data_IF_779821565210
#
_entry.id   IF_779821565210
#
_cell.length_a   1.000
_cell.length_b   1.000
_cell.length_c   1.000
_cell.angle_alpha   90.00
_cell.angle_beta   90.00
_cell.angle_gamma   90.00
#
_symmetry.space_group_name_H-M   'P 1'
#
loop_
_entity.id
_entity.type
_entity.pdbx_description
1 polymer ?
#
# COMPACT_ATOMS: atom_id res chain seq x y z
N UNK A 1 -26.47 -48.43 36.29
CA UNK A 1 -24.80 -47.96 35.40
C UNK A 1 -25.71 -47.22 34.07
N UNK A 2 -25.97 -45.77 34.28
CA UNK A 2 -26.47 -45.24 33.22
C UNK A 2 -24.78 -44.41 32.30
N UNK A 3 -24.69 -44.78 31.30
CA UNK A 3 -23.55 -44.22 30.44
C UNK A 3 -24.06 -42.74 30.06
N UNK A 4 -23.00 -42.20 30.98
CA UNK A 4 -22.85 -40.62 30.33
C UNK A 4 -22.47 -40.12 28.91
N UNK A 5 -23.47 -39.35 28.35
CA UNK A 5 -23.50 -38.62 26.79
C UNK A 5 -22.58 -37.80 27.25
N UNK A 6 -21.08 -37.70 26.31
CA UNK A 6 -20.63 -36.57 26.05
C UNK A 6 -20.76 -35.24 25.71
N UNK A 7 -20.34 -34.23 27.05
CA UNK A 7 -20.96 -33.26 27.00
C UNK A 7 -20.79 -32.18 25.69
N UNK A 8 -21.86 -31.69 25.18
CA UNK A 8 -21.89 -30.52 24.35
C UNK A 8 -20.97 -29.57 25.21
N UNK A 9 -19.70 -29.28 24.64
CA UNK A 9 -19.08 -27.40 25.20
C UNK A 9 -20.25 -26.24 24.57
N UNK A 10 -20.59 -25.98 25.53
CA UNK A 10 -21.33 -25.05 25.05
C UNK A 10 -20.79 -23.61 23.80
N UNK A 11 -21.12 -23.79 22.95
CA UNK A 11 -20.12 -22.82 21.55
C UNK A 11 -19.94 -21.90 22.33
N UNK A 12 -18.51 -21.12 22.68
CA UNK A 12 -18.18 -20.41 23.03
C UNK A 12 -18.61 -18.90 22.45
N UNK A 13 -19.73 -18.20 23.40
CA UNK A 13 -20.36 -17.02 22.82
C UNK A 13 -19.13 -15.65 22.08
N UNK A 14 -18.36 -15.96 21.17
CA UNK A 14 -17.23 -15.08 20.34
C UNK A 14 -18.48 -14.02 20.38
N UNK A 15 -17.39 -12.67 21.39
CA UNK A 15 -18.30 -11.55 21.22
C UNK A 15 -18.11 -10.82 19.96
N UNK A 16 -18.49 -9.98 18.84
CA UNK A 16 -18.22 -9.49 17.90
C UNK A 16 -16.78 -8.81 18.15
N UNK A 17 -16.78 -7.80 19.19
CA UNK A 17 -15.79 -6.69 19.67
C UNK A 17 -14.23 -7.77 20.19
N UNK A 18 -14.40 -8.93 20.35
CA UNK A 18 -13.13 -9.77 20.89
C UNK A 18 -12.70 -10.18 19.01
N UNK A 19 -13.12 -10.27 18.35
CA UNK A 19 -12.60 -10.53 17.23
C UNK A 19 -12.06 -9.27 15.80
N UNK A 20 -10.71 -9.39 15.93
CA UNK A 20 -10.17 -8.44 14.87
C UNK A 20 -10.42 -9.32 13.34
N UNK A 21 -10.62 -8.41 12.61
CA UNK A 21 -10.60 -8.55 11.22
C UNK A 21 -9.40 -8.62 10.43
N UNK A 22 -7.89 -8.96 9.82
CA UNK A 22 -7.05 -8.60 8.86
C UNK A 22 -6.81 -8.91 7.78
N UNK A 23 -6.99 -7.66 7.14
CA UNK A 23 -7.21 -7.85 4.98
C UNK A 23 -5.80 -7.24 4.73
N UNK A 24 -4.65 -7.83 4.43
CA UNK A 24 -3.73 -7.46 4.26
C UNK A 24 -3.72 -6.97 2.41
N UNK A 25 -3.13 -5.93 1.91
CA UNK A 25 -3.13 -5.69 0.25
C UNK A 25 -1.61 -5.14 0.25
N UNK A 26 -1.48 -5.33 -0.85
CA UNK A 26 0.09 -4.66 -1.51
C UNK A 26 0.44 -3.52 -1.32
N UNK A 27 -0.72 -2.40 -1.28
CA UNK A 27 -0.72 -1.21 -0.98
C UNK A 27 -1.08 -0.83 0.57
N UNK A 28 -2.19 -1.47 0.88
CA UNK A 28 -3.18 -1.11 1.83
C UNK A 28 -3.11 -2.03 2.99
N UNK A 29 -2.99 -2.26 4.59
CA UNK A 29 -4.06 -2.91 5.27
C UNK A 29 -5.06 -2.32 5.47
N UNK A 30 -6.01 -3.20 5.65
CA UNK A 30 -7.32 -3.37 6.31
C UNK A 30 -7.38 -3.37 7.64
N UNK A 31 -8.10 -3.15 8.42
CA UNK A 31 -7.52 -3.85 9.72
C UNK A 31 -9.13 -3.25 10.93
N UNK A 32 -9.65 -4.04 11.54
CA UNK A 32 -10.92 -3.92 12.60
C UNK A 32 -11.33 -4.66 13.44
N UNK A 33 -12.06 -4.07 14.31
CA UNK A 33 -12.75 -5.03 14.99
C UNK A 33 -13.89 -5.67 14.15
N UNK A 34 -14.64 -7.03 14.24
CA UNK A 34 -15.80 -7.46 13.26
C UNK A 34 -16.97 -6.25 14.16
N UNK A 35 -16.83 -6.27 14.87
CA UNK A 35 -17.72 -4.92 15.18
C UNK A 35 -18.17 -3.19 14.56
N UNK A 36 -16.69 -3.23 13.90
CA UNK A 36 -16.34 -1.58 13.62
C UNK A 36 -16.90 -1.49 12.30
N UNK A 37 -17.43 -0.33 12.08
CA UNK A 37 -18.69 0.24 11.02
C UNK A 37 -17.58 0.21 9.99
N UNK A 38 -16.39 0.53 9.66
CA UNK A 38 -15.49 1.12 8.94
C UNK A 38 -13.85 0.20 9.07
N UNK A 39 -12.68 -0.31 8.51
CA UNK A 39 -11.80 -0.53 8.94
C UNK A 39 -10.55 0.55 8.86
N UNK A 40 -9.57 0.58 9.89
CA UNK A 40 -8.56 1.42 9.64
C UNK A 40 -7.84 1.25 8.53
N UNK A 41 -7.73 1.95 7.34
CA UNK A 41 -7.37 1.40 6.33
C UNK A 41 -5.41 2.67 6.23
N UNK A 42 -4.10 2.04 6.37
CA UNK A 42 -3.16 2.31 6.35
C UNK A 42 -2.31 1.93 5.29
N UNK A 43 -1.06 2.58 4.79
CA UNK A 43 -0.15 2.22 4.29
C UNK A 43 0.67 0.96 4.47
N UNK A 44 0.68 -0.21 3.81
CA UNK A 44 1.21 -1.43 4.41
C UNK A 44 2.36 -1.78 4.36
N UNK A 45 3.22 -0.48 4.95
CA UNK A 45 4.31 -0.75 4.72
C UNK A 45 5.42 -0.32 5.85
N UNK A 46 6.37 0.04 5.83
CA UNK A 46 7.40 -0.21 7.23
C UNK A 46 8.63 0.65 6.32
N UNK A 47 8.95 1.57 7.16
CA UNK A 47 10.49 2.06 6.92
C UNK A 47 11.06 1.89 8.41
N UNK A 48 12.85 0.97 7.90
CA UNK A 48 13.72 0.54 9.47
C UNK A 48 14.95 1.40 9.40
N UNK A 49 15.50 1.97 9.87
CA UNK A 49 16.38 2.66 10.06
C UNK A 49 17.91 2.01 9.18
N UNK A 50 18.66 2.58 8.32
CA UNK A 50 19.38 1.46 7.97
C UNK A 50 21.02 1.54 8.81
N UNK A 51 21.48 0.10 9.04
CA UNK A 51 22.27 0.01 9.86
C UNK A 51 23.67 0.50 9.17
N UNK A 52 24.74 1.01 10.00
CA UNK A 52 26.10 1.92 9.04
C UNK A 52 26.40 0.70 8.02
N UNK A 53 26.95 1.15 6.88
CA UNK A 53 27.15 0.30 6.08
C UNK A 53 26.43 -0.81 5.42
N UNK A 54 25.17 -0.58 5.89
CA UNK A 54 24.52 -1.17 5.37
C UNK A 54 23.90 -0.96 3.41
N UNK A 55 23.23 -1.69 2.92
CA UNK A 55 22.73 -1.21 1.40
C UNK A 55 21.60 -0.57 1.48
N UNK A 56 21.37 0.31 0.90
CA UNK A 56 20.25 1.20 0.46
C UNK A 56 18.80 0.59 -0.18
N UNK A 57 17.55 0.42 0.27
CA UNK A 57 16.99 -0.23 -0.31
C UNK A 57 15.65 0.69 -0.31
N UNK A 58 14.59 0.28 -1.44
CA UNK A 58 13.57 1.01 -1.38
C UNK A 58 12.52 0.37 -2.70
N UNK A 59 11.40 -0.36 -1.38
CA UNK A 59 10.46 -0.89 -2.41
C UNK A 59 9.48 0.53 -2.65
N UNK A 60 9.40 -0.02 -4.13
CA UNK A 60 8.63 0.85 -5.23
C UNK A 60 6.85 1.12 -4.71
N UNK A 61 6.78 2.67 -4.34
CA UNK A 61 5.17 2.91 -4.47
C UNK A 61 4.57 2.66 -5.87
N UNK A 62 5.14 3.06 -6.84
CA UNK A 62 4.39 2.90 -8.55
C UNK A 62 5.36 1.51 -9.22
N UNK A 63 4.74 0.72 -9.90
CA UNK A 63 5.21 -0.37 -10.86
C UNK A 63 6.46 0.66 -11.61
N UNK A 64 7.61 -0.42 -11.31
CA UNK A 64 8.95 -0.21 -11.98
C UNK A 64 8.60 0.24 -13.40
N UNK A 65 9.35 1.52 -13.74
CA UNK A 65 9.57 1.97 -15.23
C UNK A 65 10.15 0.90 -16.25
N UNK A 66 9.73 0.37 -17.01
CA UNK A 66 10.23 -0.80 -17.78
C UNK A 66 10.63 -0.15 -19.14
N UNK A 67 11.33 -0.35 -19.71
CA UNK A 67 11.78 0.06 -20.97
C UNK A 67 11.66 -0.82 -21.79
N UNK A 68 10.90 -0.54 -22.41
CA UNK A 68 9.85 -0.94 -23.50
C UNK A 68 11.00 -1.27 -24.71
N UNK A 69 11.42 -2.72 -24.90
CA UNK A 69 11.77 -3.79 -25.62
C UNK A 69 11.14 -3.90 -27.13
N UNK A 70 10.08 -3.56 -26.62
CA UNK A 70 8.89 -3.62 -27.73
C UNK A 70 7.89 -2.60 -27.84
N UNK A 71 8.59 -1.34 -28.30
CA UNK A 71 7.78 0.14 -28.75
C UNK A 71 6.63 -0.60 -29.48
N UNK A 72 6.20 -1.59 -30.33
CA UNK A 72 5.26 -1.60 -31.31
C UNK A 72 4.61 -2.30 -30.70
N UNK A 73 4.59 -3.40 -29.58
CA UNK A 73 3.42 -4.06 -29.17
C UNK A 73 2.69 -3.29 -28.21
N UNK A 74 3.03 -1.93 -27.45
CA UNK A 74 2.69 -1.13 -26.73
C UNK A 74 2.04 -0.28 -27.48
N UNK A 75 2.61 0.06 -29.06
CA UNK A 75 1.69 1.34 -29.71
C UNK A 75 0.84 0.56 -30.19
N UNK A 76 0.55 -0.82 -30.72
CA UNK A 76 -0.98 -1.34 -30.98
C UNK A 76 -1.93 -1.71 -29.76
N UNK A 77 -1.33 -1.73 -28.47
CA UNK A 77 -2.07 -2.18 -27.30
C UNK A 77 -2.82 -0.23 -26.73
N UNK A 78 -1.85 0.74 -27.36
CA UNK A 78 -2.12 1.87 -27.13
C UNK A 78 -3.06 2.42 -28.28
N UNK A 79 -2.98 1.51 -29.44
CA UNK A 79 -4.13 2.50 -30.51
C UNK A 79 -5.09 1.40 -30.60
N UNK A 80 -5.51 -0.17 -30.58
CA UNK A 80 -6.25 -0.49 -29.79
C UNK A 80 -7.73 0.06 -28.93
N UNK A 81 -6.94 0.10 -27.82
CA UNK A 81 -7.91 0.73 -26.43
C UNK A 81 -8.40 2.09 -27.39
N UNK A 82 -7.58 3.20 -27.61
CA UNK A 82 -7.94 4.37 -28.50
C UNK A 82 -9.23 4.09 -29.75
N UNK A 83 -9.05 3.28 -30.31
CA UNK A 83 -9.99 2.77 -31.08
C UNK A 83 -11.43 2.71 -30.65
N UNK A 84 -11.08 1.87 -29.45
CA UNK A 84 -12.12 1.36 -28.85
C UNK A 84 -13.07 2.10 -27.92
N UNK A 85 -12.49 3.24 -27.23
CA UNK A 85 -13.08 4.16 -27.16
C UNK A 85 -13.34 5.43 -27.56
N UNK A 86 -12.93 5.33 -29.03
CA UNK A 86 -13.71 6.18 -29.83
C UNK A 86 -14.73 5.60 -30.83
N UNK A 87 -14.79 4.32 -31.11
CA UNK A 87 -15.63 3.44 -31.25
C UNK A 87 -17.37 3.49 -29.76
N UNK A 88 -16.78 3.74 -28.82
CA UNK A 88 -18.23 4.10 -28.24
C UNK A 88 -19.05 5.34 -27.98
N UNK A 89 -20.14 5.25 -28.07
CA UNK A 89 -20.80 6.55 -28.30
C UNK A 89 -20.89 7.21 -26.79
N UNK A 90 -20.62 8.35 -26.73
CA UNK A 90 -21.02 9.44 -25.38
C UNK A 90 -22.62 9.00 -24.87
N UNK A 91 -22.53 9.63 -24.01
CA UNK A 91 -24.25 9.37 -23.47
C UNK A 91 -25.10 10.30 -24.32
N UNK A 92 -25.10 11.00 -24.53
CA UNK A 92 -25.77 11.85 -25.61
C UNK A 92 -25.76 11.21 -27.14
N UNK A 93 -25.16 9.96 -27.35
CA UNK A 93 -25.26 9.52 -28.96
C UNK A 93 -24.35 10.27 -29.65
N UNK A 94 -23.44 10.91 -28.91
CA UNK A 94 -22.32 11.60 -30.18
C UNK A 94 -20.90 10.61 -30.12
N UNK A 95 -20.30 11.01 -31.42
CA UNK A 95 -18.86 10.62 -31.50
C UNK A 95 -18.16 11.13 -30.36
N UNK A 96 -17.38 10.49 -29.93
CA UNK A 96 -15.92 10.99 -29.11
C UNK A 96 -15.10 11.31 -30.27
N UNK A 97 -14.40 12.78 -30.28
CA UNK A 97 -13.19 13.31 -30.54
C UNK A 97 -11.98 13.52 -29.68
N UNK A 98 -10.87 12.81 -30.37
CA UNK A 98 -9.93 13.18 -29.06
C UNK A 98 -9.01 14.11 -29.16
N UNK A 99 -8.46 14.89 -28.32
CA UNK A 99 -7.49 16.42 -29.01
C UNK A 99 -6.42 15.73 -29.15
N UNK A 100 -5.10 16.49 -29.85
CA UNK A 100 -4.07 15.82 -30.67
C UNK A 100 -2.97 16.08 -29.35
N UNK A 101 -2.67 15.04 -29.67
CA UNK A 101 -1.12 14.96 -28.49
C UNK A 101 -0.23 16.23 -28.22
N UNK A 102 -0.08 16.35 -29.68
CA UNK A 102 0.73 17.60 -29.99
C UNK A 102 0.42 19.21 -29.21
N UNK A 103 -1.36 19.49 -29.29
CA UNK A 103 -1.79 20.20 -29.43
C UNK A 103 -1.56 20.23 -27.31
N UNK A 104 -1.89 19.34 -26.68
CA UNK A 104 -2.12 18.90 -25.16
C UNK A 104 -0.80 19.81 -24.73
N UNK A 105 0.69 19.11 -25.46
CA UNK A 105 1.58 19.46 -25.36
C UNK A 105 2.32 20.72 -25.00
N UNK A 106 1.41 21.32 -26.55
CA UNK A 106 2.05 22.80 -26.36
C UNK A 106 1.14 23.89 -25.69
N UNK A 107 0.31 23.70 -24.99
CA UNK A 107 -0.67 23.81 -23.79
C UNK A 107 0.29 23.78 -22.93
N UNK A 108 0.86 22.71 -22.19
CA UNK A 108 1.32 21.90 -21.13
C UNK A 108 2.54 22.77 -20.81
N UNK A 109 3.44 22.75 -21.72
CA UNK A 109 4.65 23.86 -22.14
C UNK A 109 4.60 24.93 -21.45
N UNK A 110 3.42 25.85 -21.73
CA UNK A 110 3.10 27.08 -21.60
C UNK A 110 2.71 27.32 -20.26
N UNK A 111 1.88 26.34 -19.37
CA UNK A 111 1.58 26.68 -17.84
C UNK A 111 2.51 26.88 -16.67
N UNK A 112 2.31 27.35 -16.38
CA UNK A 112 2.69 27.76 -15.06
C UNK A 112 2.32 27.26 -14.08
N UNK A 113 3.02 26.85 -12.47
CA UNK A 113 2.15 25.97 -11.31
C UNK A 113 2.09 27.56 -10.76
N UNK A 114 0.64 27.61 -10.04
CA UNK A 114 0.47 28.41 -8.97
C UNK A 114 0.85 28.26 -7.63
N UNK A 115 1.39 28.68 -6.83
CA UNK A 115 2.12 28.50 -5.90
C UNK A 115 0.60 28.72 -5.13
N UNK A 116 0.31 28.04 -4.13
CA UNK A 116 -1.06 28.35 -3.12
C UNK A 116 -0.31 28.30 -1.99
N UNK A 117 0.69 28.16 -1.40
CA UNK A 117 1.16 28.14 -0.18
C UNK A 117 3.18 28.24 -0.35
N UNK A 118 3.87 28.44 0.93
CA UNK A 118 4.87 28.87 1.32
C UNK A 118 6.04 27.43 1.39
N UNK A 119 5.21 25.77 1.49
CA UNK A 119 5.93 24.85 1.99
C UNK A 119 5.60 23.83 1.40
N UNK A 120 5.64 22.53 1.27
CA UNK A 120 5.26 21.22 0.71
C UNK A 120 4.70 20.33 1.86
N UNK A 121 4.98 20.75 3.33
CA UNK A 121 4.23 20.15 4.42
C UNK A 121 5.59 19.91 4.88
N UNK A 122 5.58 20.00 5.95
CA UNK A 122 6.55 19.17 7.31
C UNK A 122 7.30 17.36 7.06
N UNK A 123 8.15 17.79 6.95
CA UNK A 123 9.15 16.09 7.00
C UNK A 123 9.11 15.89 8.80
N UNK A 124 8.55 14.73 8.96
CA UNK A 124 8.68 14.06 10.32
C UNK A 124 10.04 13.17 10.59
N UNK A 125 10.00 13.93 12.01
CA UNK A 125 11.39 13.64 12.63
C UNK A 125 11.05 12.58 13.48
N UNK A 126 11.92 11.28 12.98
CA UNK A 126 11.42 9.97 13.37
C UNK A 126 12.04 9.79 14.97
N UNK A 127 11.42 9.32 16.26
CA UNK A 127 12.28 9.78 17.51
C UNK A 127 12.95 8.21 17.57
N UNK A 128 12.60 6.89 16.77
CA UNK A 128 13.14 5.73 16.66
C UNK A 128 13.64 4.94 15.69
N UNK A 129 13.93 4.11 15.12
CA UNK A 129 14.51 3.72 14.33
C UNK A 129 13.32 2.86 13.23
N UNK A 130 11.88 2.94 13.13
CA UNK A 130 11.05 2.03 12.67
C UNK A 130 9.79 3.45 12.28
N UNK A 131 9.34 3.10 11.20
CA UNK A 131 8.53 4.25 11.00
C UNK A 131 7.10 3.65 9.86
N UNK A 132 5.85 3.56 10.43
CA UNK A 132 5.29 2.92 9.89
C UNK A 132 3.94 3.13 9.20
N UNK A 133 3.49 2.80 8.28
CA UNK A 133 2.16 3.54 7.51
C UNK A 133 2.58 4.08 6.37
N UNK A 134 1.57 5.44 7.10
CA UNK A 134 1.49 6.92 5.95
C UNK A 134 2.17 8.21 6.44
N UNK A 135 3.19 7.56 7.46
CA UNK A 135 3.94 8.27 7.96
C UNK A 135 5.00 8.40 7.36
N UNK A 136 5.82 7.13 6.79
CA UNK A 136 6.65 6.58 5.67
C UNK A 136 6.42 7.93 4.42
N UNK A 137 5.05 8.77 3.97
CA UNK A 137 5.18 8.98 2.89
C UNK A 137 5.64 10.85 3.45
N UNK A 138 5.62 11.00 4.67
CA UNK A 138 6.32 12.14 5.44
C UNK A 138 7.75 12.34 5.85
N UNK A 139 8.68 11.08 5.31
CA UNK A 139 9.75 11.03 5.85
C UNK A 139 10.98 11.69 4.61
N UNK A 140 11.72 12.38 5.20
CA UNK A 140 12.73 13.19 4.64
C UNK A 140 13.51 12.09 3.55
N UNK A 141 13.26 12.29 2.25
CA UNK A 141 14.26 11.19 0.94
C UNK A 141 15.69 10.99 1.66
N UNK A 142 16.34 12.00 1.90
CA UNK A 142 17.71 12.11 2.47
C UNK A 142 17.87 11.01 4.00
N UNK A 143 17.14 10.96 4.93
CA UNK A 143 17.10 10.13 5.64
C UNK A 143 17.59 8.71 5.88
N UNK A 144 18.47 7.84 6.60
CA UNK A 144 19.08 6.63 6.28
C UNK A 144 17.62 5.18 6.49
N UNK A 145 16.84 5.80 6.02
CA UNK A 145 15.83 4.34 6.38
C UNK A 145 15.24 3.85 4.94
N UNK A 146 15.70 2.37 5.19
CA UNK A 146 15.01 1.84 3.87
C UNK A 146 13.35 1.25 4.55
N UNK A 147 12.83 1.47 2.94
CA UNK A 147 11.43 0.84 3.08
C UNK A 147 11.15 -0.43 2.59
N UNK A 148 10.48 -1.17 3.08
CA UNK A 148 9.68 -2.12 2.77
C UNK A 148 8.31 -2.51 2.60
N UNK A 149 7.55 -3.27 1.45
CA UNK A 149 6.49 -3.41 1.68
C UNK A 149 6.80 -5.06 1.55
N UNK A 150 5.71 -5.16 2.67
CA UNK A 150 5.21 -6.86 2.75
C UNK A 150 4.86 -7.87 1.95
N UNK A 151 3.65 -6.77 1.09
CA UNK A 151 3.50 -7.52 -0.08
C UNK A 151 3.69 -7.10 -1.10
N UNK A 152 3.23 -8.02 -2.22
CA UNK A 152 3.30 -7.19 -3.38
C UNK A 152 2.57 -8.43 -4.43
N UNK A 153 1.92 -7.51 -5.01
CA UNK A 153 0.82 -8.41 -6.20
C UNK A 153 0.55 -10.05 -5.43
N UNK A 154 -0.52 -9.65 -4.35
CA UNK A 154 -1.00 -10.24 -3.59
C UNK A 154 -0.44 -11.86 -2.86
N UNK A 155 0.81 -11.29 -2.75
CA UNK A 155 1.87 -12.40 -1.87
C UNK A 155 3.13 -11.55 -0.95
N UNK A 156 3.50 -12.85 -0.06
CA UNK A 156 4.72 -11.45 0.57
C UNK A 156 5.79 -11.20 -0.82
N UNK A 157 6.46 -10.30 -0.44
CA UNK A 157 7.24 -9.83 -1.19
C UNK A 157 8.99 -10.14 -0.82
N UNK A 158 8.83 -11.65 -1.51
CA UNK A 158 10.12 -12.13 -1.14
C UNK A 158 11.19 -11.89 -2.02
N UNK A 159 12.89 -11.57 -2.04
CA UNK A 159 13.58 -11.11 -2.92
C UNK A 159 15.28 -11.32 -1.89
N UNK A 160 15.94 -10.92 -2.84
CA UNK A 160 17.48 -11.15 -2.71
C UNK A 160 17.89 -10.05 -1.93
N UNK A 161 16.96 -8.56 -1.83
CA UNK A 161 17.79 -7.38 -1.50
C UNK A 161 17.53 -7.30 0.55
N UNK A 162 18.08 -6.41 1.05
CA UNK A 162 18.12 -6.28 2.64
C UNK A 162 16.13 -6.15 2.93
N UNK A 163 15.74 -7.06 3.64
CA UNK A 163 14.56 -7.40 4.46
C UNK A 163 13.24 -8.24 3.32
N UNK A 164 14.09 -8.89 2.16
CA UNK A 164 13.40 -9.81 1.47
C UNK A 164 13.06 -10.80 1.90
N UNK A 165 14.33 -11.82 3.15
CA UNK A 165 14.17 -13.18 3.32
C UNK A 165 12.60 -13.57 4.11
N UNK A 166 11.86 -14.68 3.73
CA UNK A 166 11.15 -14.52 4.85
C UNK A 166 10.46 -14.42 6.11
N UNK A 167 11.83 -14.74 6.67
CA UNK A 167 11.91 -14.09 8.43
C UNK A 167 11.91 -12.80 8.69
N UNK A 168 12.76 -12.27 7.58
CA UNK A 168 12.34 -10.40 7.44
C UNK A 168 10.86 -9.80 7.47
N UNK A 169 10.50 -10.56 6.28
CA UNK A 169 8.75 -9.88 5.87
C UNK A 169 7.92 -10.67 6.84
N UNK A 170 8.07 -11.45 7.57
CA UNK A 170 7.27 -11.78 8.42
C UNK A 170 7.55 -10.94 9.86
N UNK A 171 8.49 -10.67 10.43
CA UNK A 171 9.24 -9.53 11.35
C UNK A 171 8.51 -8.68 10.71
N UNK A 172 8.63 -7.95 9.19
CA UNK A 172 7.61 -6.58 8.96
C UNK A 172 6.23 -6.29 8.99
N UNK A 173 5.72 -7.90 9.11
CA UNK A 173 4.13 -7.72 9.06
C UNK A 173 4.10 -7.78 10.82
N UNK A 174 4.55 -8.67 11.45
CA UNK A 174 4.50 -8.45 13.33
C UNK A 174 4.58 -7.39 13.71
N UNK A 175 5.80 -6.35 12.92
CA UNK A 175 6.04 -5.02 13.91
C UNK A 175 4.43 -4.09 13.21
N UNK A 176 3.83 -4.05 11.88
CA UNK A 176 3.54 -3.02 11.33
C UNK A 176 2.31 -3.81 12.04
N UNK A 177 1.63 -5.23 12.38
CA UNK A 177 0.20 -5.50 13.11
C UNK A 177 0.13 -4.80 14.38
N UNK A 178 0.51 -5.10 14.97
CA UNK A 178 1.35 -4.89 16.78
C UNK A 178 1.30 -3.45 16.62
N UNK A 179 1.96 -2.52 16.23
CA UNK A 179 1.45 -1.00 15.81
C UNK A 179 0.28 -0.85 16.00
N UNK A 180 0.06 -1.55 14.87
CA UNK A 180 -1.64 -0.84 14.52
C UNK A 180 -2.54 -1.54 16.00
N UNK A 181 -2.27 -2.30 16.44
CA UNK A 181 -3.40 -3.06 17.46
C UNK A 181 -2.83 -2.64 18.24
N UNK A 182 -1.50 -1.40 19.25
CA UNK A 182 -2.08 -1.37 20.06
C UNK A 182 -2.04 0.14 20.22
N UNK A 183 -1.81 1.08 19.32
CA UNK A 183 -1.94 2.38 19.03
C UNK A 183 -2.94 2.83 18.29
N UNK A 184 -3.72 2.19 17.66
CA UNK A 184 -4.75 2.48 17.02
C UNK A 184 -5.85 1.96 17.62
N UNK A 185 -6.08 0.24 17.90
CA UNK A 185 -6.69 -0.38 18.70
C UNK A 185 -7.13 -0.49 19.94
N UNK A 186 -5.68 -0.02 21.11
CA UNK A 186 -5.50 0.07 22.03
C UNK A 186 -5.24 -1.63 22.88
N UNK A 187 -5.35 -2.65 21.72
CA UNK A 187 -4.86 -3.67 22.14
C UNK A 187 -3.21 -4.29 22.41
N UNK A 188 -3.10 -4.55 24.06
CA UNK A 188 -1.47 -4.57 24.36
C UNK A 188 -1.14 -6.42 23.84
N UNK A 189 0.34 -5.92 23.34
CA UNK A 189 0.53 -7.80 23.42
C UNK A 189 0.41 -8.25 25.26
N UNK A 190 0.01 -9.05 25.50
CA UNK A 190 0.39 -10.15 26.73
C UNK A 190 1.92 -10.51 26.65
N UNK A 191 2.39 -10.26 27.74
CA UNK A 191 3.92 -10.86 27.69
C UNK A 191 3.52 -11.89 28.79
#
# INVERSE_FOLDING_TARGET
MTLGTPGDTPPEQVHSKSIIVIHPGSLNLRIGRASDLNPLTILHAIARRRLPGGQHYMDTFLPERIELNQPQEFEEARLAVSHTLQSCLQSDGRRRYATPPQQIAAFNRRSQPEMLGNNGGEWIKPEGDVVIGNDILRLDPNELFNIHFPYKRGDFNIHGGPGGSMTAVLADLETIWTYVLEYNFQINQKI
#
